data_IF_461651335391
#
_entry.id   IF_461651335391
#
_cell.length_a   1.000
_cell.length_b   1.000
_cell.length_c   1.000
_cell.angle_alpha   90.00
_cell.angle_beta   90.00
_cell.angle_gamma   90.00
#
_symmetry.space_group_name_H-M   'P 1'
#
loop_
_entity.id
_entity.type
_entity.pdbx_description
1 polymer ?
#
# COMPACT_ATOMS: atom_id res chain seq x y z
N UNK A 1 13.27 -10.62 1.04
CA UNK A 1 12.34 -11.43 1.68
C UNK A 1 13.05 -12.52 2.12
N UNK A 2 15.01 -13.55 1.69
CA UNK A 2 14.95 -14.07 2.01
C UNK A 2 14.78 -14.84 3.63
N UNK A 3 15.52 -13.72 4.56
CA UNK A 3 15.17 -13.32 5.92
C UNK A 3 14.15 -14.10 6.53
N UNK A 4 13.26 -12.86 6.24
CA UNK A 4 11.55 -13.48 7.22
C UNK A 4 11.42 -15.11 6.42
N UNK A 5 11.54 -15.21 5.17
CA UNK A 5 11.18 -16.67 5.18
C UNK A 5 12.28 -17.55 5.82
N UNK A 6 13.15 -17.72 5.92
CA UNK A 6 14.33 -18.38 7.15
C UNK A 6 13.83 -18.78 8.67
N UNK A 7 13.63 -17.11 8.43
CA UNK A 7 13.40 -17.09 10.09
C UNK A 7 12.01 -17.68 10.58
N UNK A 8 11.46 -17.73 9.34
CA UNK A 8 9.74 -18.52 9.71
C UNK A 8 9.81 -19.95 9.92
N UNK A 9 10.19 -20.28 8.62
CA UNK A 9 11.22 -21.79 8.58
C UNK A 9 11.74 -22.21 9.93
N UNK A 10 12.66 -21.62 10.63
CA UNK A 10 13.42 -22.15 11.39
C UNK A 10 12.57 -21.61 12.78
N UNK A 11 11.21 -21.48 13.09
CA UNK A 11 10.28 -21.59 14.11
C UNK A 11 9.33 -22.83 13.63
N UNK A 12 9.13 -23.45 12.78
CA UNK A 12 8.54 -24.70 12.50
C UNK A 12 7.23 -24.29 11.38
N UNK A 13 7.45 -23.23 10.55
CA UNK A 13 6.73 -23.16 9.64
C UNK A 13 7.03 -23.79 8.46
N UNK A 14 5.92 -24.39 7.56
CA UNK A 14 5.93 -25.11 6.33
C UNK A 14 6.01 -24.21 5.19
N UNK A 15 6.98 -24.04 3.98
CA UNK A 15 6.43 -23.16 3.08
C UNK A 15 6.33 -24.06 1.63
N UNK A 16 4.86 -23.86 0.90
CA UNK A 16 4.49 -24.80 -0.13
C UNK A 16 4.54 -23.88 -1.50
N UNK A 17 4.78 -23.95 -2.44
CA UNK A 17 4.94 -23.35 -3.65
C UNK A 17 3.70 -23.70 -4.31
N UNK A 18 2.11 -22.97 -4.45
CA UNK A 18 1.10 -23.59 -5.34
C UNK A 18 0.57 -22.61 -5.59
N UNK A 19 -0.40 -22.72 -6.94
CA UNK A 19 -1.47 -21.95 -7.01
C UNK A 19 -3.33 -22.43 -6.56
N UNK A 20 -3.78 -21.27 -6.01
CA UNK A 20 -5.17 -21.05 -6.16
C UNK A 20 -5.44 -20.36 -7.08
N UNK A 21 -6.83 -20.53 -7.52
CA UNK A 21 -7.40 -20.06 -8.93
C UNK A 21 -8.94 -20.06 -8.21
N UNK A 22 -9.87 -18.53 -8.45
CA UNK A 22 -10.73 -18.24 -7.92
C UNK A 22 -11.04 -17.88 -6.19
N UNK A 23 -12.42 -17.89 -5.91
CA UNK A 23 -12.88 -17.42 -4.56
C UNK A 23 -12.57 -18.48 -3.67
N UNK A 24 -11.33 -17.90 -2.93
CA UNK A 24 -11.17 -19.13 -1.69
C UNK A 24 -12.23 -19.81 -0.60
N UNK A 25 -13.28 -18.82 -0.80
CA UNK A 25 -14.35 -19.67 0.51
C UNK A 25 -14.87 -20.57 -0.71
N UNK A 26 -14.53 -20.87 -1.84
CA UNK A 26 -15.19 -22.40 -2.46
C UNK A 26 -13.94 -23.41 -2.03
N UNK A 27 -13.01 -23.03 -1.60
CA UNK A 27 -11.42 -24.19 -1.68
C UNK A 27 -11.49 -24.11 0.31
N UNK A 28 -12.18 -23.22 1.28
CA UNK A 28 -11.93 -23.32 2.43
C UNK A 28 -11.95 -24.53 2.87
N UNK A 29 -13.20 -25.34 2.59
CA UNK A 29 -13.15 -26.83 3.88
C UNK A 29 -12.20 -28.12 3.14
N UNK A 30 -11.54 -27.78 1.73
CA UNK A 30 -10.90 -28.53 1.13
C UNK A 30 -9.08 -28.19 1.84
N UNK A 31 -9.29 -27.08 1.90
CA UNK A 31 -8.37 -26.53 2.22
C UNK A 31 -7.57 -26.70 4.08
N UNK A 32 -8.60 -26.47 4.40
CA UNK A 32 -9.08 -26.07 6.10
C UNK A 32 -8.65 -28.10 6.48
N UNK A 33 -9.12 -28.50 5.76
CA UNK A 33 -8.85 -30.33 5.78
C UNK A 33 -7.34 -30.81 5.52
N UNK A 34 -7.06 -30.29 4.50
CA UNK A 34 -5.98 -31.09 3.74
C UNK A 34 -4.75 -30.49 4.49
N UNK A 35 -4.41 -29.41 4.99
CA UNK A 35 -3.42 -28.66 6.08
C UNK A 35 -3.61 -29.04 7.54
N UNK A 36 -4.76 -29.61 7.93
CA UNK A 36 -5.03 -29.14 9.23
C UNK A 36 -4.90 -28.36 9.95
N UNK A 37 -5.32 -27.55 8.99
CA UNK A 37 -5.82 -25.68 9.94
C UNK A 37 -7.26 -25.33 10.01
N UNK A 38 -7.29 -24.60 11.19
CA UNK A 38 -8.47 -23.88 11.89
C UNK A 38 -8.57 -22.48 11.53
N UNK A 39 -8.00 -21.88 10.77
CA UNK A 39 -8.32 -20.59 9.89
C UNK A 39 -7.40 -20.03 8.54
N UNK A 40 -7.69 -19.66 7.50
CA UNK A 40 -7.06 -19.02 5.98
C UNK A 40 -6.83 -17.76 6.63
N UNK A 41 -5.39 -17.24 6.32
CA UNK A 41 -5.55 -15.94 6.51
C UNK A 41 -4.73 -15.11 5.20
N UNK A 42 -5.83 -15.10 4.29
CA UNK A 42 -5.61 -14.11 3.03
C UNK A 42 -4.63 -13.07 3.36
N UNK A 43 -3.06 -13.35 2.53
CA UNK A 43 -2.29 -12.32 2.61
C UNK A 43 -1.96 -12.23 0.88
N UNK A 44 -2.54 -12.14 -0.03
CA UNK A 44 -2.29 -12.64 -1.65
C UNK A 44 -2.28 -11.16 -2.17
N UNK A 45 -2.49 -9.85 -1.39
CA UNK A 45 -2.39 -8.50 -2.53
C UNK A 45 -2.83 -8.16 -3.17
N UNK A 46 -2.54 -7.83 -4.64
CA UNK A 46 -3.72 -8.03 -5.80
C UNK A 46 -4.46 -8.92 -5.78
N UNK A 47 -4.22 -10.29 -5.86
CA UNK A 47 -4.69 -11.15 -5.57
C UNK A 47 -6.13 -11.48 -5.06
N UNK A 48 -6.27 -10.29 -4.35
CA UNK A 48 -7.09 -11.27 -3.02
C UNK A 48 -8.70 -9.87 -3.82
N UNK A 49 -8.16 -9.64 -4.98
CA UNK A 49 -9.46 -8.87 -5.97
C UNK A 49 -10.28 -10.45 -6.86
N UNK A 50 -9.70 -11.79 -7.22
CA UNK A 50 -9.75 -12.43 -7.38
C UNK A 50 -10.07 -13.65 -6.21
N UNK A 51 -9.05 -13.61 -5.13
CA UNK A 51 -9.51 -14.73 -4.14
C UNK A 51 -10.45 -14.42 -3.09
N UNK A 52 -10.70 -13.30 -3.22
CA UNK A 52 -12.05 -12.68 -2.03
C UNK A 52 -12.89 -11.60 -2.51
N UNK A 53 -13.19 -11.71 -3.79
CA UNK A 53 -14.01 -10.95 -4.58
C UNK A 53 -13.94 -9.19 -4.04
N UNK A 54 -13.07 -9.03 -3.82
CA UNK A 54 -12.72 -7.53 -4.00
C UNK A 54 -12.49 -6.47 -4.39
N UNK A 55 -13.85 -6.14 -5.18
CA UNK A 55 -14.21 -5.20 -6.28
C UNK A 55 -12.72 -3.97 -5.68
N UNK A 56 -12.73 -3.58 -4.53
CA UNK A 56 -12.25 -2.24 -4.67
C UNK A 56 -10.44 -2.60 -4.57
N UNK A 57 -10.05 -3.56 -4.91
CA UNK A 57 -8.48 -3.65 -5.29
C UNK A 57 -8.23 -3.03 -7.18
N UNK A 58 -7.34 -2.55 -6.65
CA UNK A 58 -6.49 -1.41 -8.16
C UNK A 58 -5.35 -1.61 -8.15
N UNK A 59 -4.60 -2.55 -9.24
CA UNK A 59 -3.14 -2.73 -9.58
C UNK A 59 -2.68 -0.90 -9.75
N UNK A 60 -1.81 -0.26 -8.97
CA UNK A 60 -0.93 0.82 -8.48
C UNK A 60 0.22 0.21 -9.77
N UNK A 61 0.29 0.80 -10.56
CA UNK A 61 2.05 0.76 -11.38
C UNK A 61 2.85 1.10 -11.18
N UNK A 62 4.03 1.34 -10.31
CA UNK A 62 5.27 1.90 -10.29
C UNK A 62 5.88 1.54 -10.75
N UNK A 63 7.65 2.38 -10.92
CA UNK A 63 8.78 2.06 -11.74
C UNK A 63 9.47 2.43 -10.41
N UNK A 64 10.86 1.89 -10.94
CA UNK A 64 12.20 1.97 -9.76
C UNK A 64 13.35 1.77 -10.46
N UNK A 65 14.41 2.78 -10.34
CA UNK A 65 15.78 3.14 -10.84
C UNK A 65 16.72 2.83 -9.75
N UNK A 66 17.36 1.55 -9.75
CA UNK A 66 18.47 1.42 -8.99
C UNK A 66 19.75 2.03 -9.30
N UNK A 67 20.36 2.60 -8.38
CA UNK A 67 21.14 3.66 -8.73
C UNK A 67 22.55 3.09 -7.46
N UNK A 68 23.34 3.15 -8.26
CA UNK A 68 24.38 3.73 -7.44
C UNK A 68 24.52 4.44 -6.18
N UNK A 69 24.60 4.43 -5.41
CA UNK A 69 24.66 5.65 -3.97
C UNK A 69 25.97 6.31 -4.42
N UNK A 70 25.70 7.33 -4.75
CA UNK A 70 25.97 8.36 -4.52
C UNK A 70 27.35 8.64 -2.91
N UNK A 71 28.57 9.82 -3.35
CA UNK A 71 29.38 9.57 -2.19
C UNK A 71 28.74 10.45 -1.20
N UNK A 72 28.99 10.60 -0.02
CA UNK A 72 27.98 11.31 0.99
C UNK A 72 26.57 10.95 1.63
N UNK A 73 26.38 9.82 0.80
CA UNK A 73 24.81 9.19 1.49
C UNK A 73 24.92 8.37 2.43
N UNK A 74 24.50 8.18 3.49
CA UNK A 74 24.14 7.44 4.84
C UNK A 74 24.13 6.02 4.07
N UNK A 75 24.71 4.96 4.55
CA UNK A 75 24.98 3.17 4.08
C UNK A 75 23.34 2.62 4.31
N UNK A 76 22.74 3.32 5.87
CA UNK A 76 22.15 2.17 6.72
C UNK A 76 20.37 2.92 6.89
N UNK A 77 20.44 4.00 5.70
CA UNK A 77 18.77 4.57 5.25
C UNK A 77 18.31 4.46 3.64
N UNK A 78 16.86 3.77 3.48
CA UNK A 78 16.58 3.86 2.28
C UNK A 78 15.85 5.42 1.91
N UNK A 79 16.21 5.69 0.94
CA UNK A 79 15.62 7.08 0.15
C UNK A 79 14.83 6.94 -0.70
N UNK A 80 13.63 7.30 -0.54
CA UNK A 80 12.69 7.43 -1.94
C UNK A 80 12.53 8.71 -2.89
N UNK A 81 13.30 8.53 -3.72
CA UNK A 81 13.70 10.25 -4.78
C UNK A 81 12.03 10.01 -5.76
N UNK A 82 11.88 11.01 -5.29
CA UNK A 82 10.62 11.47 -6.16
C UNK A 82 11.08 11.27 -8.13
N UNK A 83 10.57 11.00 -8.72
CA UNK A 83 10.64 9.99 -10.07
C UNK A 83 10.42 11.47 -10.98
N UNK A 84 9.64 12.37 -10.66
CA UNK A 84 9.41 13.51 -11.00
C UNK A 84 10.54 14.83 -11.28
N UNK A 85 11.08 14.85 -12.00
CA UNK A 85 12.05 15.99 -12.60
C UNK A 85 10.94 17.07 -13.22
N UNK A 86 11.00 18.52 -12.78
CA UNK A 86 10.42 19.48 -13.55
C UNK A 86 11.39 19.50 -15.41
N UNK A 87 11.24 19.90 -16.08
CA UNK A 87 12.39 20.40 -16.97
C UNK A 87 13.56 20.80 -17.20
N UNK A 88 13.50 21.36 -16.06
CA UNK A 88 14.64 22.57 -14.98
C UNK A 88 15.74 21.58 -14.14
N UNK A 89 15.40 20.10 -14.23
CA UNK A 89 16.17 19.40 -13.68
C UNK A 89 16.37 19.50 -12.15
N UNK A 90 15.46 20.33 -11.42
CA UNK A 90 15.43 20.05 -9.66
C UNK A 90 13.78 19.46 -9.71
N UNK A 91 13.63 18.44 -9.17
CA UNK A 91 12.30 18.45 -8.58
C UNK A 91 12.34 19.26 -6.99
N UNK A 92 11.14 19.95 -7.34
CA UNK A 92 10.69 21.03 -6.42
C UNK A 92 10.29 21.05 -4.99
N UNK A 93 11.50 20.28 -4.29
CA UNK A 93 11.06 20.32 -2.56
C UNK A 93 11.07 21.40 -2.25
N UNK A 94 9.60 22.42 -2.35
CA UNK A 94 9.84 23.27 -1.35
C UNK A 94 9.74 23.17 -0.03
N UNK A 95 10.96 23.43 1.02
CA UNK A 95 10.57 23.77 2.46
C UNK A 95 9.94 25.04 2.94
N UNK A 96 8.62 23.82 3.09
CA UNK A 96 7.64 24.53 3.62
C UNK A 96 8.52 24.73 5.08
N UNK A 97 8.09 25.80 5.64
CA UNK A 97 9.30 26.42 7.25
C UNK A 97 8.74 25.86 8.52
N UNK A 98 8.70 24.43 8.77
CA UNK A 98 8.64 23.74 9.51
C UNK A 98 8.88 22.24 9.69
N UNK A 99 10.16 22.32 8.85
CA UNK A 99 10.93 20.73 8.89
C UNK A 99 10.09 19.44 8.38
N UNK A 100 8.93 19.74 8.07
CA UNK A 100 8.09 18.26 7.42
C UNK A 100 7.93 18.45 5.86
N UNK A 101 8.38 17.57 5.37
CA UNK A 101 8.54 17.35 3.59
C UNK A 101 6.69 17.03 3.74
N UNK A 102 6.00 17.59 3.18
CA UNK A 102 4.90 17.63 2.64
C UNK A 102 5.18 17.82 1.41
N UNK A 103 4.10 16.70 0.50
CA UNK A 103 4.15 16.52 -0.65
C UNK A 103 3.01 17.43 -1.20
N UNK A 104 3.30 18.49 -1.33
CA UNK A 104 1.99 19.54 -2.06
C UNK A 104 2.02 19.14 -3.54
N UNK A 105 1.00 18.53 -4.18
CA UNK A 105 0.53 18.42 -5.31
C UNK A 105 -0.11 20.12 -5.62
N UNK A 106 0.28 20.54 -6.61
CA UNK A 106 -0.24 21.26 -7.04
C UNK A 106 -1.87 21.57 -7.53
N UNK A 107 -2.54 21.70 -6.62
CA UNK A 107 -3.96 21.67 -6.67
C UNK A 107 -4.27 22.84 -7.71
N UNK A 108 -4.61 23.08 -8.41
CA UNK A 108 -5.26 24.25 -9.10
C UNK A 108 -6.89 24.52 -8.47
N UNK A 109 -6.73 25.81 -7.15
CA UNK A 109 -7.78 25.90 -6.37
C UNK A 109 -9.08 26.67 -7.16
N UNK A 110 -10.25 25.19 -7.07
CA UNK A 110 -11.31 25.92 -7.08
C UNK A 110 -12.30 25.80 -6.10
N UNK A 111 -12.22 26.89 -5.21
CA UNK A 111 -12.60 27.71 -3.90
C UNK A 111 -13.34 28.15 -4.91
N UNK A 112 -15.01 28.06 -5.24
CA UNK A 112 -15.70 28.84 -5.44
C UNK A 112 -17.12 28.75 -4.71
N UNK A 113 -17.32 29.62 -3.63
CA UNK A 113 -18.60 29.25 -2.72
C UNK A 113 -19.89 30.05 -3.45
N UNK A 114 -20.84 29.20 -3.11
CA UNK A 114 -22.13 30.08 -2.79
C UNK A 114 -23.30 29.33 -2.58
N UNK A 115 -23.45 29.30 -1.32
CA UNK A 115 -25.22 30.00 -0.92
C UNK A 115 -26.19 28.67 -1.23
N UNK A 116 -27.17 28.45 0.11
CA UNK A 116 -28.53 27.91 -0.08
C UNK A 116 -28.31 26.01 0.23
N UNK A 117 -29.05 25.72 1.36
CA UNK A 117 -30.01 26.01 2.19
C UNK A 117 -30.11 25.07 3.12
N UNK A 118 -30.04 25.73 4.23
CA UNK A 118 -31.07 24.92 5.77
C UNK A 118 -30.85 23.56 5.54
N UNK A 119 -30.25 23.02 6.64
CA UNK A 119 -31.44 22.28 7.40
C UNK A 119 -30.60 21.53 8.56
N UNK A 120 -31.08 22.06 9.72
CA UNK A 120 -30.55 21.84 11.21
C UNK A 120 -31.25 20.55 11.64
N UNK A 121 -30.21 20.28 12.14
CA UNK A 121 -30.23 18.88 13.21
C UNK A 121 -29.45 19.05 14.11
N UNK A 122 -30.28 19.18 15.79
CA UNK A 122 -29.85 19.50 16.85
C UNK A 122 -29.82 18.23 17.17
N UNK A 123 -28.75 17.75 18.44
CA UNK A 123 -28.47 16.86 19.44
C UNK A 123 -29.41 16.89 20.46
N UNK A 124 -30.10 15.90 20.51
CA UNK A 124 -30.71 15.81 21.73
C UNK A 124 -30.55 14.61 22.59
N UNK A 125 -30.02 15.15 23.42
CA UNK A 125 -29.45 14.29 24.85
C UNK A 125 -30.51 13.33 25.40
N UNK A 126 -30.03 12.42 25.45
CA UNK A 126 -30.24 11.06 26.30
C UNK A 126 -29.12 10.74 27.00
#
# INVERSE_FOLDING_TARGET
MAFLKRLVQSKGAVLETREIIGDLRLHEQELLSEYHADIIVNASGIGARELATDSQIFPVRGAVKKIRRPEGYPADHAFLLPAQMNHDGYGSSRRCGNGRLSFCRSSRMQTMRHSLLHKACTPSLI
#
